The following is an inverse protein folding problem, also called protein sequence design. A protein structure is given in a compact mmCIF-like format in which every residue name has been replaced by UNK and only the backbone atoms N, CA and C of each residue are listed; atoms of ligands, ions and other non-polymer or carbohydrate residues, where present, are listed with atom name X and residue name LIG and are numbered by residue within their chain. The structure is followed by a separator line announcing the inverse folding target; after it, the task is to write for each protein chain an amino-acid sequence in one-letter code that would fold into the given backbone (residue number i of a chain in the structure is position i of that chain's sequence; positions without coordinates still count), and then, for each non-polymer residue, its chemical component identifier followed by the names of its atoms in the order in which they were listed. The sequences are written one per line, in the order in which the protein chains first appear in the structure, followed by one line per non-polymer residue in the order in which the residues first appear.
data_IF_579396469895
#
_entry.id   IF_579396469895
#
_cell.length_a   1.000
_cell.length_b   1.000
_cell.length_c   1.000
_cell.angle_alpha   90.00
_cell.angle_beta   90.00
_cell.angle_gamma   90.00
#
_symmetry.space_group_name_H-M   'P 1'
#
loop_
_entity.id
_entity.type
_entity.pdbx_description
1 polymer ?
#
# COMPACT_ATOMS: atom_id res chain seq x y z
N UNK A 1 -0.46 48.03 -54.80
CA UNK A 1 0.50 46.75 -55.05
C UNK A 1 -0.10 45.40 -54.91
N UNK A 2 -0.26 44.98 -55.85
CA UNK A 2 -0.73 43.10 -55.78
C UNK A 2 -1.33 42.65 -54.77
N UNK A 3 -2.70 42.07 -55.04
CA UNK A 3 -3.46 40.89 -56.40
C UNK A 3 -4.28 40.62 -55.55
N UNK A 4 -5.27 40.86 -56.37
CA UNK A 4 -6.05 39.27 -57.20
C UNK A 4 -6.41 38.25 -56.19
N UNK A 5 -7.94 38.01 -56.00
CA UNK A 5 -9.24 37.31 -56.48
C UNK A 5 -9.10 36.09 -56.52
N UNK A 6 -10.98 35.68 -56.20
CA UNK A 6 -11.77 34.44 -56.41
C UNK A 6 -11.49 33.31 -55.16
N UNK A 7 -12.79 33.04 -55.32
CA UNK A 7 -13.71 31.69 -54.88
C UNK A 7 -13.28 30.36 -55.56
N UNK A 8 -13.50 29.34 -54.72
CA UNK A 8 -14.29 28.41 -54.81
C UNK A 8 -14.41 27.15 -53.92
N UNK A 9 -15.82 27.16 -53.92
CA UNK A 9 -16.32 25.02 -52.93
C UNK A 9 -15.40 24.03 -53.52
N UNK A 10 -15.92 23.24 -52.42
CA UNK A 10 -15.24 21.92 -52.69
C UNK A 10 -15.67 20.87 -50.91
N UNK A 11 -16.59 20.77 -51.09
CA UNK A 11 -16.82 19.41 -50.19
C UNK A 11 -16.06 17.97 -50.32
N UNK A 12 -15.37 17.53 -49.67
CA UNK A 12 -15.08 16.10 -49.59
C UNK A 12 -14.89 16.10 -48.11
N UNK A 13 -15.92 14.77 -47.65
CA UNK A 13 -16.13 14.57 -46.12
C UNK A 13 -15.42 13.04 -46.06
N UNK A 14 -15.21 12.64 -44.70
CA UNK A 14 -14.81 11.44 -44.25
C UNK A 14 -13.68 11.04 -44.46
N UNK A 15 -12.78 10.72 -43.46
CA UNK A 15 -12.67 9.15 -43.03
C UNK A 15 -12.21 8.93 -41.71
N UNK A 16 -12.65 8.36 -41.20
CA UNK A 16 -12.64 8.15 -39.46
C UNK A 16 -11.04 6.80 -39.67
N UNK A 17 -10.51 7.33 -38.65
CA UNK A 17 -9.64 5.77 -38.51
C UNK A 17 -9.07 6.28 -36.74
N UNK A 18 -9.65 5.64 -35.69
CA UNK A 18 -9.18 5.28 -34.96
C UNK A 18 -7.80 5.29 -34.38
N UNK A 19 -7.28 6.24 -32.77
CA UNK A 19 -6.43 5.86 -32.16
C UNK A 19 -6.47 7.10 -31.13
N UNK A 20 -7.87 7.18 -30.49
CA UNK A 20 -7.54 8.03 -29.00
C UNK A 20 -6.68 8.08 -27.91
N UNK A 21 -5.75 7.98 -28.51
CA UNK A 21 -4.40 8.23 -27.17
C UNK A 21 -4.66 9.28 -26.51
N UNK A 22 -5.28 9.59 -25.51
CA UNK A 22 -5.60 10.85 -24.31
C UNK A 22 -4.53 11.70 -24.30
N UNK A 23 -4.24 12.92 -24.60
CA UNK A 23 -3.18 13.50 -24.64
C UNK A 23 -3.83 14.77 -23.40
N UNK A 24 -3.27 13.88 -22.27
CA UNK A 24 -3.51 14.60 -20.95
C UNK A 24 -2.46 16.07 -20.71
N UNK A 25 -2.59 16.79 -20.54
CA UNK A 25 -1.96 18.41 -20.85
C UNK A 25 -2.01 18.45 -18.99
N UNK A 26 -0.64 19.41 -19.00
CA UNK A 26 0.09 20.16 -17.84
C UNK A 26 -1.05 21.23 -17.43
N UNK A 27 -2.00 21.09 -16.61
CA UNK A 27 -2.43 21.71 -15.76
C UNK A 27 -2.31 22.74 -14.75
N UNK A 28 -2.56 23.90 -14.14
CA UNK A 28 -1.41 24.64 -13.11
C UNK A 28 -1.72 23.85 -11.75
N UNK A 29 -3.16 23.33 -11.94
CA UNK A 29 -3.59 22.67 -10.23
C UNK A 29 -2.67 21.34 -10.24
N UNK A 30 -2.40 20.79 -11.15
CA UNK A 30 -1.06 19.36 -11.69
C UNK A 30 0.09 19.93 -11.11
N UNK A 31 0.32 20.80 -11.68
CA UNK A 31 1.84 21.56 -11.26
C UNK A 31 1.79 22.14 -9.69
N UNK A 32 0.65 22.72 -9.43
CA UNK A 32 0.49 23.01 -7.65
C UNK A 32 0.95 21.60 -6.97
N UNK A 33 0.44 20.50 -7.50
CA UNK A 33 0.16 19.24 -6.43
C UNK A 33 1.88 18.53 -6.68
N UNK A 34 2.53 18.86 -7.80
CA UNK A 34 3.78 18.21 -8.02
C UNK A 34 5.03 18.89 -7.05
N UNK A 35 4.74 20.60 -7.10
CA UNK A 35 4.88 21.76 -6.17
C UNK A 35 5.15 21.31 -4.52
N UNK A 36 3.59 21.08 -4.13
CA UNK A 36 3.47 21.46 -2.63
C UNK A 36 3.59 19.52 -2.46
N UNK A 37 3.76 18.90 -3.63
CA UNK A 37 3.89 17.36 -2.77
C UNK A 37 2.19 16.75 -2.16
N UNK A 38 1.52 17.23 -3.05
CA UNK A 38 -0.06 16.87 -2.58
C UNK A 38 -0.03 15.47 -2.81
N UNK A 39 0.16 14.34 -1.77
CA UNK A 39 -0.55 13.06 -1.86
C UNK A 39 -1.68 12.71 -2.50
N UNK A 40 -2.96 13.96 -2.29
CA UNK A 40 -4.53 13.51 -2.54
C UNK A 40 -4.14 13.00 -4.10
N UNK A 41 -3.22 13.90 -5.17
CA UNK A 41 -3.39 13.33 -6.15
C UNK A 41 -2.53 12.15 -6.59
N UNK A 42 -1.57 11.40 -5.46
CA UNK A 42 -1.44 10.24 -5.98
C UNK A 42 -2.70 9.00 -6.56
N UNK A 43 -1.62 8.77 -7.63
CA UNK A 43 -2.50 7.26 -8.16
C UNK A 43 -3.58 8.03 -9.26
N UNK A 44 -3.94 9.49 -9.31
CA UNK A 44 -5.04 10.40 -10.51
C UNK A 44 -3.72 10.14 -11.38
N UNK A 45 -2.79 10.89 -11.24
CA UNK A 45 -1.62 11.15 -12.39
C UNK A 45 0.16 10.80 -12.06
N UNK A 46 0.65 10.68 -12.97
CA UNK A 46 2.19 10.96 -12.88
C UNK A 46 2.79 11.79 -13.81
N UNK A 47 3.89 11.98 -12.94
CA UNK A 47 4.54 12.88 -14.17
C UNK A 47 6.35 12.62 -14.23
N UNK A 48 6.59 12.58 -16.07
CA UNK A 48 8.28 12.11 -16.33
C UNK A 48 9.12 13.32 -16.38
N UNK A 49 10.28 13.43 -16.29
CA UNK A 49 11.23 14.72 -16.54
C UNK A 49 11.84 14.02 -17.85
N UNK A 50 11.29 14.49 -18.40
CA UNK A 50 12.19 14.08 -19.75
C UNK A 50 13.68 14.20 -20.39
N UNK A 51 14.28 15.12 -19.33
CA UNK A 51 15.68 15.39 -19.08
C UNK A 51 15.92 13.58 -18.51
N UNK A 52 15.12 13.71 -17.35
CA UNK A 52 16.03 12.37 -16.72
C UNK A 52 15.61 11.11 -16.86
N UNK A 53 14.38 10.74 -18.02
CA UNK A 53 13.48 10.03 -18.40
C UNK A 53 13.26 9.13 -16.93
N UNK A 54 12.88 9.97 -15.93
CA UNK A 54 12.69 9.43 -14.42
C UNK A 54 10.89 9.97 -14.40
N UNK A 55 10.08 8.62 -14.56
CA UNK A 55 8.59 9.12 -14.05
C UNK A 55 8.38 9.25 -12.12
N UNK A 56 7.74 10.37 -11.67
CA UNK A 56 7.64 10.34 -10.69
C UNK A 56 5.93 10.59 -10.08
N UNK A 57 5.44 9.82 -9.04
CA UNK A 57 3.96 10.67 -8.18
C UNK A 57 3.66 11.97 -7.92
N UNK A 58 3.28 12.55 -7.52
CA UNK A 58 2.69 13.76 -6.87
C UNK A 58 3.52 13.64 -5.72
N UNK A 59 3.31 13.32 -4.30
CA UNK A 59 3.81 13.25 -3.65
C UNK A 59 5.25 12.80 -3.27
N UNK A 60 6.38 12.75 -4.37
CA UNK A 60 7.57 12.36 -4.44
C UNK A 60 8.61 13.51 -4.22
N UNK A 61 9.02 13.35 -3.37
CA UNK A 61 9.84 14.36 -2.80
C UNK A 61 11.32 14.56 -3.25
N UNK A 62 11.29 14.37 -4.20
CA UNK A 62 12.69 14.46 -5.42
C UNK A 62 12.54 16.36 -5.72
N UNK A 63 14.04 16.74 -5.93
CA UNK A 63 14.04 17.58 -6.57
C UNK A 63 12.65 18.04 -6.99
N UNK A 64 12.06 19.62 -7.47
CA UNK A 64 11.44 19.88 -8.30
C UNK A 64 11.58 19.90 -9.59
N UNK A 65 11.41 19.47 -10.86
CA UNK A 65 11.99 19.61 -11.85
C UNK A 65 11.21 21.08 -12.53
N UNK A 66 12.03 21.38 -13.67
CA UNK A 66 11.95 22.43 -14.84
C UNK A 66 10.34 22.22 -15.25
N UNK A 67 9.41 23.00 -15.33
CA UNK A 67 7.82 22.53 -15.83
C UNK A 67 8.02 22.54 -17.44
N UNK A 68 8.94 22.89 -17.75
CA UNK A 68 9.00 22.81 -19.28
C UNK A 68 9.45 21.06 -19.74
N UNK A 69 10.16 20.51 -18.97
CA UNK A 69 10.67 18.83 -18.99
C UNK A 69 9.69 18.19 -18.64
N UNK A 70 8.36 18.35 -18.09
CA UNK A 70 8.07 17.82 -17.11
C UNK A 70 6.57 17.22 -18.09
N UNK A 71 6.07 15.63 -18.34
CA UNK A 71 5.12 15.55 -19.14
C UNK A 71 4.21 14.69 -18.05
N UNK A 72 2.99 14.66 -18.13
CA UNK A 72 2.16 14.17 -18.06
C UNK A 72 1.70 12.65 -18.23
N UNK A 73 1.05 11.92 -17.37
CA UNK A 73 1.04 10.56 -17.72
C UNK A 73 -0.33 10.26 -16.34
N UNK A 74 -1.49 9.36 -16.92
CA UNK A 74 -2.07 8.83 -16.43
C UNK A 74 -2.25 7.72 -16.03
N UNK A 75 -1.64 6.84 -16.27
CA UNK A 75 -0.90 5.45 -15.61
C UNK A 75 0.58 5.27 -15.95
N UNK A 76 0.95 4.46 -15.10
CA UNK A 76 2.36 4.23 -14.80
C UNK A 76 2.83 3.21 -16.05
N UNK A 77 1.60 2.35 -16.57
CA UNK A 77 2.20 1.68 -17.94
C UNK A 77 2.35 2.79 -18.99
N UNK A 78 1.68 3.88 -19.32
CA UNK A 78 2.02 4.98 -20.06
C UNK A 78 3.28 5.49 -20.21
N UNK A 79 3.94 5.67 -19.05
CA UNK A 79 5.03 5.99 -18.76
C UNK A 79 5.91 5.14 -19.16
N UNK A 80 5.86 3.88 -18.48
CA UNK A 80 6.33 2.75 -19.15
C UNK A 80 6.68 3.02 -20.31
N UNK A 81 5.53 2.72 -21.63
CA UNK A 81 5.60 2.46 -22.81
C UNK A 81 6.13 3.87 -23.68
N UNK A 82 6.36 4.58 -22.92
CA UNK A 82 7.15 6.37 -23.17
C UNK A 82 8.75 5.88 -22.84
N UNK A 83 9.16 5.06 -22.79
CA UNK A 83 10.50 4.83 -22.28
C UNK A 83 10.70 5.32 -20.66
N UNK A 84 9.87 5.89 -19.77
CA UNK A 84 10.24 6.21 -18.91
C UNK A 84 10.98 5.28 -17.72
N UNK A 85 11.46 5.51 -16.95
CA UNK A 85 12.21 4.42 -15.76
C UNK A 85 10.72 4.93 -14.50
N UNK A 86 10.64 4.18 -13.46
CA UNK A 86 9.93 4.27 -12.42
C UNK A 86 11.07 5.27 -11.54
N UNK A 87 11.01 6.05 -10.94
CA UNK A 87 11.48 6.74 -9.35
C UNK A 87 11.63 5.69 -8.56
N UNK A 88 13.40 5.38 -8.26
CA UNK A 88 13.03 4.59 -7.32
C UNK A 88 13.03 4.62 -5.49
N UNK A 89 12.52 6.21 -5.88
CA UNK A 89 12.40 6.75 -4.23
C UNK A 89 10.82 6.79 -4.07
N UNK A 90 9.85 6.89 -5.21
CA UNK A 90 8.28 7.55 -5.11
C UNK A 90 7.59 5.83 -5.92
N UNK A 91 8.31 4.91 -6.32
CA UNK A 91 8.05 3.83 -6.48
C UNK A 91 6.66 3.71 -7.05
N UNK A 92 6.52 4.55 -8.44
CA UNK A 92 5.39 4.96 -8.96
C UNK A 92 4.45 3.84 -9.63
N UNK A 93 5.43 2.75 -9.81
CA UNK A 93 4.59 1.28 -10.51
C UNK A 93 4.25 0.33 -9.97
N UNK A 94 3.97 0.74 -8.34
CA UNK A 94 3.54 -0.46 -7.47
C UNK A 94 2.11 -0.05 -6.95
N UNK A 95 1.37 -0.90 -7.62
CA UNK A 95 -0.17 -0.74 -7.44
C UNK A 95 -0.22 -0.55 -5.53
N UNK A 96 -0.11 0.84 -5.92
CA UNK A 96 -1.09 1.23 -3.90
C UNK A 96 -2.38 0.96 -3.80
N UNK A 97 -3.01 -0.04 -3.17
CA UNK A 97 -4.53 0.17 -2.46
C UNK A 97 -4.02 1.63 -1.55
N UNK A 98 -5.56 2.01 -1.70
CA UNK A 98 -5.50 3.14 -0.10
C UNK A 98 -5.18 2.69 1.22
N UNK A 99 -4.30 3.27 1.55
CA UNK A 99 -3.39 2.88 2.77
C UNK A 99 -4.28 2.80 3.73
N UNK A 100 -5.78 3.00 3.72
CA UNK A 100 -6.60 2.29 5.20
C UNK A 100 -7.04 0.86 4.61
N UNK A 101 -7.25 0.78 2.71
CA UNK A 101 -7.98 -0.74 2.77
C UNK A 101 -6.65 -1.57 2.49
N UNK A 102 -5.43 -1.00 3.06
CA UNK A 102 -3.92 -1.61 3.02
C UNK A 102 -3.86 -2.05 4.01
N UNK A 103 -4.41 -1.30 5.32
CA UNK A 103 -4.19 -1.99 6.48
C UNK A 103 -4.69 -2.80 6.61
N UNK A 104 -6.78 -2.80 6.45
CA UNK A 104 -8.10 -3.53 6.22
C UNK A 104 -7.37 -4.87 5.72
N UNK A 105 -7.02 -5.06 4.87
CA UNK A 105 -6.58 -6.27 4.39
C UNK A 105 -5.32 -7.26 4.45
N UNK A 106 -4.26 -6.53 5.41
CA UNK A 106 -3.34 -7.07 6.41
C UNK A 106 -3.81 -7.43 7.22
N UNK A 107 -4.75 -6.77 7.94
CA UNK A 107 -5.40 -7.12 9.01
C UNK A 107 -6.46 -8.60 9.35
N UNK A 108 -7.12 -8.69 8.07
CA UNK A 108 -8.11 -9.40 7.34
C UNK A 108 -7.27 -11.06 7.41
N UNK A 109 -6.06 -10.53 6.79
CA UNK A 109 -5.33 -11.59 6.82
C UNK A 109 -4.61 -12.30 8.20
N UNK A 110 -4.21 -11.43 8.60
CA UNK A 110 -3.46 -11.84 10.35
C UNK A 110 -4.70 -12.40 11.00
N UNK A 111 -6.13 -12.13 10.82
CA UNK A 111 -7.02 -12.70 11.39
C UNK A 111 -7.54 -14.14 11.35
N UNK A 112 -7.60 -14.35 9.84
CA UNK A 112 -7.40 -15.55 9.28
C UNK A 112 -6.63 -16.64 9.40
N UNK A 113 -4.94 -16.05 9.76
CA UNK A 113 -3.90 -16.86 9.35
C UNK A 113 -3.11 -16.32 10.67
N UNK A 114 -3.42 -16.15 11.95
CA UNK A 114 -2.75 -15.85 12.76
C UNK A 114 -1.86 -17.05 13.26
N UNK A 115 -2.15 -18.03 13.48
CA UNK A 115 -1.68 -19.51 13.52
C UNK A 115 -0.28 -19.93 13.26
N UNK A 116 -0.14 -19.03 11.68
CA UNK A 116 1.21 -19.03 11.13
C UNK A 116 2.42 -19.03 11.07
N UNK A 117 3.46 -18.91 10.34
CA UNK A 117 4.71 -18.23 10.66
C UNK A 117 4.56 -17.03 9.97
N UNK A 118 3.46 -15.93 10.22
CA UNK A 118 3.79 -14.87 9.63
C UNK A 118 4.66 -13.73 9.68
N UNK A 119 5.77 -13.62 8.67
CA UNK A 119 6.74 -12.68 8.51
C UNK A 119 6.44 -11.21 7.60
N UNK A 120 7.44 -10.36 8.47
CA UNK A 120 6.83 -9.10 7.62
C UNK A 120 7.18 -8.59 5.92
N UNK A 121 7.82 -9.39 5.44
CA UNK A 121 8.08 -9.94 4.06
C UNK A 121 6.66 -10.61 3.59
N UNK A 122 6.06 -11.57 3.94
CA UNK A 122 4.98 -12.27 3.48
C UNK A 122 3.78 -11.00 3.64
N UNK A 123 3.67 -10.54 4.44
CA UNK A 123 2.61 -9.24 5.13
C UNK A 123 2.65 -7.99 3.75
N UNK A 124 4.21 -8.20 3.38
CA UNK A 124 4.38 -6.98 2.42
C UNK A 124 3.94 -7.35 0.88
N UNK A 125 4.59 -8.60 0.19
CA UNK A 125 4.25 -9.36 -0.58
C UNK A 125 2.79 -9.72 -1.31
N UNK A 126 2.31 -9.62 -0.10
CA UNK A 126 0.67 -10.30 -0.42
C UNK A 126 -0.19 -8.56 -0.42
N UNK A 127 0.31 -7.44 -0.37
CA UNK A 127 -0.33 -6.56 -0.41
C UNK A 127 0.55 -5.41 -1.13
N UNK A 128 1.70 -5.93 -2.47
CA UNK A 128 2.35 -5.41 -3.31
C UNK A 128 3.20 -3.95 -2.73
N UNK A 129 3.68 -4.43 -1.26
CA UNK A 129 4.51 -3.17 -0.76
C UNK A 129 5.59 -3.18 -0.55
N UNK A 130 6.61 -2.44 0.50
CA UNK A 130 7.77 -2.68 1.06
C UNK A 130 7.42 -2.84 2.77
N UNK A 131 8.40 -3.92 2.92
CA UNK A 131 8.23 -4.34 4.14
C UNK A 131 8.01 -3.11 5.67
N UNK A 132 9.55 -2.31 4.92
CA UNK A 132 9.08 -1.08 5.89
C UNK A 132 8.06 0.00 5.87
N UNK A 133 7.88 0.01 4.45
CA UNK A 133 6.75 1.38 4.56
C UNK A 133 5.45 0.09 4.96
N UNK A 134 5.55 -0.97 4.96
CA UNK A 134 3.96 -1.20 5.44
C UNK A 134 4.15 -0.98 7.16
N UNK A 135 5.44 -1.83 7.75
CA UNK A 135 5.28 -1.50 8.93
C UNK A 135 4.51 -0.13 9.70
N UNK A 136 5.61 1.02 8.71
CA UNK A 136 5.10 2.20 9.16
C UNK A 136 3.66 2.84 8.94
N UNK A 137 3.27 2.48 7.84
CA UNK A 137 1.73 2.59 7.28
C UNK A 137 0.89 2.34 8.40
N UNK A 138 0.77 0.85 8.57
CA UNK A 138 -0.28 0.24 9.15
C UNK A 138 0.27 0.56 10.71
N UNK A 139 1.32 1.04 11.30
CA UNK A 139 1.59 1.30 13.16
C UNK A 139 0.69 2.93 12.80
N UNK A 140 0.95 3.59 11.46
CA UNK A 140 0.11 5.02 11.66
C UNK A 140 -1.11 4.75 11.87
N UNK A 141 -1.76 3.89 11.05
CA UNK A 141 -3.42 4.07 11.11
C UNK A 141 -3.79 3.30 12.21
N UNK A 142 -3.43 1.78 12.19
CA UNK A 142 -3.73 0.71 13.82
C UNK A 142 -3.06 1.67 14.99
N UNK A 143 -2.17 2.10 15.38
CA UNK A 143 -1.11 2.29 16.05
C UNK A 143 -0.37 1.66 16.90
N UNK A 144 -0.48 0.73 16.74
CA UNK A 144 0.78 -0.60 16.85
C UNK A 144 1.07 -1.45 15.49
N UNK A 145 2.61 -1.65 15.85
CA UNK A 145 3.14 -2.50 14.32
C UNK A 145 2.48 -3.71 13.59
N UNK A 146 2.26 -4.67 12.47
CA UNK A 146 2.09 -5.80 12.35
C UNK A 146 2.19 -6.61 13.29
N UNK A 147 3.79 -6.48 13.87
CA UNK A 147 3.98 -7.60 14.83
C UNK A 147 3.36 -7.73 16.21
N UNK A 148 3.08 -6.66 16.48
CA UNK A 148 2.13 -6.41 17.87
C UNK A 148 0.93 -6.75 17.42
N UNK A 149 0.29 -6.63 16.67
CA UNK A 149 -1.12 -7.20 15.96
C UNK A 149 -1.26 -8.29 16.57
N UNK A 150 -0.50 -9.50 15.41
CA UNK A 150 -0.59 -10.92 15.68
C UNK A 150 -0.04 -11.27 16.90
N UNK A 151 0.81 -10.51 17.47
CA UNK A 151 1.03 -11.38 19.15
C UNK A 151 -0.76 -10.63 20.10
N UNK A 152 -1.02 -9.79 19.83
CA UNK A 152 -2.66 -9.37 20.37
C UNK A 152 -3.45 -10.36 19.90
N UNK A 153 -4.01 -10.50 18.54
CA UNK A 153 -4.43 -12.06 18.22
C UNK A 153 -3.95 -12.99 18.72
N UNK A 154 -3.20 -13.68 18.57
CA UNK A 154 -2.49 -14.76 19.16
C UNK A 154 -2.85 -14.73 20.59
N UNK A 155 -2.36 -13.90 21.35
CA UNK A 155 -2.96 -13.64 22.94
C UNK A 155 -4.55 -13.82 23.54
N UNK A 156 -5.06 -13.21 22.23
CA UNK A 156 -6.47 -12.97 22.33
C UNK A 156 -6.94 -14.13 22.39
N UNK A 157 -6.82 -15.05 21.23
CA UNK A 157 -7.10 -16.54 20.90
C UNK A 157 -7.03 -17.57 21.84
N UNK A 158 -5.20 -17.31 22.46
CA UNK A 158 -5.00 -18.50 23.25
C UNK A 158 -5.91 -18.12 24.79
N UNK A 159 -6.34 -17.02 24.63
CA UNK A 159 -7.38 -16.92 26.01
C UNK A 159 -8.72 -17.25 25.94
N UNK A 160 -9.22 -17.58 24.98
CA UNK A 160 -10.18 -18.04 24.44
C UNK A 160 -10.27 -19.89 24.44
N UNK A 161 -9.13 -20.26 24.33
CA UNK A 161 -9.26 -21.67 24.22
C UNK A 161 -8.85 -22.31 25.93
N UNK A 162 -7.60 -21.13 26.41
CA UNK A 162 -7.69 -21.27 27.52
C UNK A 162 -8.59 -21.21 28.67
N UNK A 163 -9.87 -21.05 28.22
CA UNK A 163 -11.39 -20.72 28.64
C UNK A 163 -12.19 -21.99 28.67
N UNK A 164 -12.27 -22.04 27.70
CA UNK A 164 -13.43 -23.24 26.34
C UNK A 164 -12.51 -24.87 27.05
N UNK A 165 -11.41 -24.70 26.34
CA UNK A 165 -11.02 -26.23 26.53
C UNK A 165 -10.09 -27.03 27.49
N UNK A 166 -9.97 -27.96 27.75
CA UNK A 166 -9.09 -28.55 28.33
C UNK A 166 -7.37 -28.56 27.68
N UNK A 167 -7.17 -28.56 26.24
CA UNK A 167 -6.04 -28.49 25.91
C UNK A 167 -4.68 -28.05 27.07
N UNK A 168 -3.70 -28.35 27.10
CA UNK A 168 -2.49 -28.35 27.35
C UNK A 168 -1.77 -26.90 26.80
N UNK A 169 -1.31 -26.83 27.83
CA UNK A 169 -0.42 -25.07 27.88
C UNK A 169 0.15 -24.68 26.10
N UNK A 170 1.30 -26.09 26.09
CA UNK A 170 1.65 -26.47 24.81
C UNK A 170 1.13 -26.57 23.26
N UNK A 171 -0.33 -27.58 23.54
CA UNK A 171 -1.00 -27.16 22.64
C UNK A 171 -1.91 -26.10 21.88
N UNK A 172 -2.10 -25.00 23.07
CA UNK A 172 -2.33 -24.03 22.59
C UNK A 172 -1.34 -23.14 22.19
N UNK A 173 -0.28 -22.80 22.81
CA UNK A 173 0.68 -22.39 21.85
C UNK A 173 1.15 -22.95 20.81
N UNK A 174 1.42 -24.00 20.15
CA UNK A 174 1.30 -24.68 19.27
C UNK A 174 0.25 -23.95 18.09
N UNK A 175 -1.27 -24.38 18.78
CA UNK A 175 -2.45 -23.67 17.89
C UNK A 175 -2.28 -22.27 17.69
N UNK A 176 -1.91 -21.11 18.39
CA UNK A 176 -1.68 -19.81 17.92
C UNK A 176 -0.57 -19.30 17.47
N UNK A 177 0.44 -20.48 16.73
CA UNK A 177 1.40 -20.28 16.14
C UNK A 177 2.75 -19.49 17.21
N UNK A 178 2.58 -20.27 18.59
CA UNK A 178 4.23 -19.40 19.06
C UNK A 178 4.21 -21.46 20.05
N UNK A 179 4.93 -21.81 19.20
CA UNK A 179 5.22 -23.45 19.48
C UNK A 179 6.21 -23.10 20.78
N UNK A 180 7.07 -22.58 21.08
CA UNK A 180 8.12 -22.32 22.05
C UNK A 180 7.07 -21.98 23.19
N UNK A 181 6.62 -22.76 24.19
CA UNK A 181 5.84 -22.93 25.50
C UNK A 181 6.44 -22.02 26.37
N UNK A 182 7.68 -21.95 26.87
CA UNK A 182 8.14 -20.79 27.37
C UNK A 182 8.33 -18.82 27.12
N UNK A 183 8.54 -19.32 25.58
CA UNK A 183 8.23 -17.78 25.07
C UNK A 183 6.59 -17.66 25.36
N UNK A 184 6.04 -18.11 25.13
CA UNK A 184 4.46 -18.23 25.34
C UNK A 184 3.56 -17.97 26.28
N UNK A 185 4.34 -18.36 27.40
CA UNK A 185 4.20 -18.26 28.80
C UNK A 185 4.04 -16.86 29.47
N UNK A 186 5.80 -16.57 28.51
CA UNK A 186 6.42 -15.19 29.01
C UNK A 186 5.76 -14.18 28.62
N UNK A 187 5.08 -14.35 27.20
CA UNK A 187 4.65 -13.09 26.38
C UNK A 187 2.66 -13.06 26.95
N UNK A 188 2.38 -14.07 26.97
CA UNK A 188 1.17 -14.03 27.71
C UNK A 188 1.32 -13.48 29.09
N UNK A 189 1.59 -13.97 29.69
CA UNK A 189 2.01 -12.92 31.19
C UNK A 189 2.57 -11.33 31.18
N UNK A 190 3.15 -10.99 30.20
CA UNK A 190 3.50 -10.07 29.68
C UNK A 190 2.33 -9.00 29.20
N UNK A 191 1.50 -9.55 28.85
CA UNK A 191 -0.02 -8.81 28.24
C UNK A 191 -1.41 -9.08 28.76
N UNK A 192 -1.08 -10.16 29.70
CA UNK A 192 -2.56 -10.15 30.50
C UNK A 192 -2.10 -10.05 32.06
N UNK A 193 -0.80 -9.90 32.66
CA UNK A 193 -0.45 -10.26 33.78
C UNK A 193 -0.64 -11.29 34.41
N UNK A 194 -0.97 -12.37 34.28
CA UNK A 194 -1.29 -13.31 34.88
C UNK A 194 -0.79 -14.69 34.04
N UNK A 195 -0.22 -15.94 34.54
CA UNK A 195 -0.13 -16.88 33.75
C UNK A 195 -0.31 -17.64 32.98
N UNK A 196 -0.62 -18.43 31.93
CA UNK A 196 -1.69 -19.01 30.86
C UNK A 196 -2.13 -20.33 32.43
N UNK A 197 -1.85 -20.83 32.62
CA UNK A 197 -2.57 -22.16 34.13
C UNK A 197 -2.99 -20.73 35.34
N UNK A 198 -2.38 -20.24 35.58
CA UNK A 198 -3.43 -18.93 36.00
C UNK A 198 -4.60 -18.31 35.82
N UNK A 199 -4.34 -18.03 34.68
CA UNK A 199 -5.63 -17.81 33.84
C UNK A 199 -6.91 -18.82 33.37
N UNK A 200 -6.07 -19.80 33.46
CA UNK A 200 -7.11 -21.11 33.13
C UNK A 200 -7.92 -21.39 34.44
N UNK A 201 -7.34 -21.25 35.62
CA UNK A 201 -7.69 -21.65 36.71
C UNK A 201 -8.61 -20.43 37.32
N UNK A 202 -8.42 -19.33 36.83
CA UNK A 202 -9.30 -18.36 37.21
C UNK A 202 -10.46 -18.04 36.67
N UNK A 203 -10.62 -18.58 35.41
CA UNK A 203 -11.98 -18.63 34.34
C UNK A 203 -12.70 -19.89 34.64
N UNK A 204 -12.16 -21.27 34.95
CA UNK A 204 -12.66 -22.33 35.26
C UNK A 204 -13.37 -22.27 36.46
N UNK A 205 -12.87 -21.27 37.67
CA UNK A 205 -13.87 -21.43 38.79
C UNK A 205 -15.26 -20.39 38.62
N UNK A 206 -16.48 -21.99 38.52
CA UNK A 206 -17.87 -21.75 38.08
C UNK A 206 -18.23 -22.80 39.00
#
# INVERSE_FOLDING_TARGET
MRNEIQQDKGSIQIENTEESTDIVSMTEERWHAIVNNDPSYDDKFYYGVKTTGIFCRPSCKSRTPNIENVRIFLDAEQALSEKFRPCKRCKPSGLRLPDEEWAAQIMEYIDNNYGEALTLELLAEMCHGSPFHMQRTFKRIKGMTPIEYIQKTRISKSKELLSTTDQSIMEIGISVGIANTAHFATLFKKKTGQTPTGYRKSTTIR
#
